data_IF_521404427678
#
_entry.id   IF_521404427678
#
_cell.length_a   1.000
_cell.length_b   1.000
_cell.length_c   1.000
_cell.angle_alpha   90.00
_cell.angle_beta   90.00
_cell.angle_gamma   90.00
#
_symmetry.space_group_name_H-M   'P 1'
#
loop_
_entity.id
_entity.type
_entity.pdbx_description
1 polymer ?
#
# COMPACT_ATOMS: atom_id res chain seq x y z
N UNK A 1 23.47 -15.33 3.07
CA UNK A 1 22.77 -16.47 3.21
C UNK A 1 21.33 -16.34 2.48
N UNK A 2 21.22 -17.15 1.50
CA UNK A 2 20.05 -17.64 1.13
C UNK A 2 18.90 -18.38 1.93
N UNK A 3 18.06 -18.13 2.47
CA UNK A 3 17.08 -18.59 3.28
C UNK A 3 15.81 -19.41 2.43
N UNK A 4 16.56 -20.89 2.18
CA UNK A 4 15.67 -21.37 1.11
C UNK A 4 14.06 -21.77 2.18
N UNK A 5 13.25 -21.37 1.58
CA UNK A 5 11.90 -21.79 1.98
C UNK A 5 11.98 -23.20 2.03
N UNK A 6 11.84 -24.14 3.47
CA UNK A 6 11.00 -25.30 3.52
C UNK A 6 9.99 -25.63 3.68
N UNK A 7 8.79 -24.81 3.62
CA UNK A 7 7.35 -25.32 3.46
C UNK A 7 6.71 -24.15 3.84
N UNK A 8 5.39 -24.44 4.16
CA UNK A 8 4.04 -23.55 4.27
C UNK A 8 3.32 -23.86 5.25
N UNK A 9 2.89 -23.61 6.52
CA UNK A 9 2.30 -23.95 7.95
C UNK A 9 0.97 -22.97 8.20
N UNK A 10 0.10 -23.43 8.82
CA UNK A 10 -1.09 -22.42 9.59
C UNK A 10 -1.12 -22.59 10.60
N UNK A 11 -0.84 -21.28 11.18
CA UNK A 11 -0.94 -21.40 12.74
C UNK A 11 -2.32 -20.34 12.89
N UNK A 12 -3.68 -20.54 13.58
CA UNK A 12 -3.97 -19.76 14.02
C UNK A 12 -3.94 -19.51 15.14
N UNK A 13 -3.00 -19.25 16.26
CA UNK A 13 -2.97 -18.07 17.18
C UNK A 13 -1.86 -17.40 16.70
N UNK A 14 -0.77 -17.58 15.55
CA UNK A 14 -0.04 -16.57 15.18
C UNK A 14 -0.74 -15.80 14.15
N UNK A 15 -1.89 -16.01 13.08
CA UNK A 15 -2.83 -15.08 12.43
C UNK A 15 -3.84 -14.52 13.46
N UNK A 16 -3.77 -14.24 14.78
CA UNK A 16 -4.45 -13.14 15.45
C UNK A 16 -2.89 -11.75 15.57
N UNK A 17 -1.95 -12.39 15.54
CA UNK A 17 -1.00 -10.44 14.93
C UNK A 17 -1.44 -9.80 14.11
N UNK A 18 -1.76 -8.86 14.47
CA UNK A 18 -2.10 -7.58 13.50
C UNK A 18 -0.46 -7.10 12.40
N UNK A 19 -0.39 -6.23 11.88
CA UNK A 19 0.48 -6.10 11.25
C UNK A 19 1.45 -4.65 11.89
N UNK A 20 2.35 -4.52 11.66
CA UNK A 20 3.02 -3.11 12.01
C UNK A 20 4.35 -2.72 11.25
N UNK A 21 4.52 -1.64 10.40
CA UNK A 21 5.92 -1.64 9.68
C UNK A 21 6.80 -1.11 11.02
N UNK A 22 6.93 -1.14 11.85
CA UNK A 22 7.54 -1.09 13.58
C UNK A 22 7.08 -2.14 14.73
N UNK A 23 6.94 -3.51 14.26
CA UNK A 23 6.57 -4.16 14.90
C UNK A 23 7.18 -4.55 16.55
N UNK A 24 6.36 -4.59 17.05
CA UNK A 24 7.53 -4.87 18.70
C UNK A 24 7.28 -6.34 19.12
N UNK A 25 7.25 -6.98 17.97
CA UNK A 25 7.36 -8.95 17.90
C UNK A 25 7.77 -9.31 16.66
N UNK A 26 8.39 -10.52 16.72
CA UNK A 26 9.51 -10.83 15.62
C UNK A 26 8.72 -12.74 15.62
N UNK A 27 8.44 -13.31 14.48
CA UNK A 27 8.36 -14.53 14.26
C UNK A 27 9.19 -15.22 14.13
N UNK A 28 9.54 -16.31 14.82
CA UNK A 28 10.47 -17.14 14.35
C UNK A 28 9.64 -18.50 13.95
N UNK A 29 10.24 -19.17 12.49
CA UNK A 29 8.90 -20.07 12.65
C UNK A 29 10.44 -21.60 12.85
N UNK A 30 9.92 -22.57 13.45
CA UNK A 30 10.55 -23.69 14.39
C UNK A 30 10.25 -24.99 13.17
N UNK A 31 10.26 -26.25 13.22
CA UNK A 31 10.19 -27.10 12.46
C UNK A 31 8.74 -27.69 12.56
N UNK A 32 7.89 -27.72 14.14
CA UNK A 32 6.91 -28.06 14.48
C UNK A 32 6.20 -27.01 15.03
N UNK A 33 6.92 -25.89 14.97
CA UNK A 33 5.86 -24.88 16.39
C UNK A 33 6.30 -23.42 15.32
N UNK A 34 5.63 -22.32 15.85
CA UNK A 34 5.78 -21.09 15.49
C UNK A 34 6.42 -20.52 17.11
N UNK A 35 6.94 -19.63 17.10
CA UNK A 35 7.59 -18.59 18.05
C UNK A 35 7.33 -17.52 17.92
N UNK A 36 7.01 -16.73 18.86
CA UNK A 36 6.74 -15.37 18.52
C UNK A 36 7.25 -14.34 20.17
N UNK A 37 8.46 -14.09 19.52
CA UNK A 37 9.26 -12.86 20.34
C UNK A 37 9.36 -11.61 20.49
N UNK A 38 8.93 -11.06 21.98
CA UNK A 38 9.08 -9.43 21.85
C UNK A 38 10.47 -8.93 21.53
N UNK A 39 10.29 -7.69 21.05
CA UNK A 39 11.83 -7.27 20.55
C UNK A 39 11.76 -5.95 21.49
N UNK A 40 11.34 -5.71 22.24
CA UNK A 40 11.26 -4.67 23.15
C UNK A 40 10.32 -4.99 24.64
N UNK A 41 10.29 -3.91 25.49
CA UNK A 41 9.28 -4.03 26.50
C UNK A 41 8.05 -3.33 26.00
N UNK A 42 6.81 -4.36 26.60
CA UNK A 42 5.84 -4.16 26.13
C UNK A 42 5.10 -3.70 27.21
N UNK A 43 3.81 -2.58 27.32
CA UNK A 43 3.43 -2.29 28.71
C UNK A 43 1.86 -3.26 28.15
N UNK A 44 1.52 -3.13 29.31
CA UNK A 44 0.13 -4.10 29.61
C UNK A 44 -0.99 -3.90 28.70
N UNK A 45 -1.90 -4.72 28.23
CA UNK A 45 -2.37 -3.94 27.29
C UNK A 45 -2.22 -3.00 25.95
N UNK A 46 -0.95 -3.48 25.77
CA UNK A 46 -0.55 -2.46 24.36
C UNK A 46 -0.91 -3.71 23.75
N UNK A 47 -0.84 -3.79 22.15
CA UNK A 47 -1.30 -4.44 20.81
C UNK A 47 -0.21 -5.43 20.60
N UNK A 48 0.24 -6.81 20.34
CA UNK A 48 1.01 -7.32 19.89
C UNK A 48 0.89 -7.06 18.59
N UNK A 49 2.42 -6.99 17.69
CA UNK A 49 2.33 -6.54 16.15
C UNK A 49 3.43 -7.14 15.68
N UNK A 50 3.45 -8.20 14.56
CA UNK A 50 4.33 -8.74 13.84
C UNK A 50 4.62 -8.22 12.32
N UNK A 51 5.63 -8.25 11.40
CA UNK A 51 5.34 -7.94 10.51
C UNK A 51 5.42 -8.81 9.57
N UNK A 52 4.15 -8.79 8.23
CA UNK A 52 3.88 -9.49 7.17
C UNK A 52 4.75 -9.45 6.04
N UNK A 53 5.71 -7.87 6.08
CA UNK A 53 6.15 -7.72 5.20
C UNK A 53 7.65 -7.38 5.25
N UNK A 54 8.35 -7.25 4.54
CA UNK A 54 9.66 -6.85 4.79
C UNK A 54 9.57 -5.22 5.11
N UNK A 55 10.07 -4.65 6.16
CA UNK A 55 9.94 -3.59 6.82
C UNK A 55 10.83 -2.25 5.99
N UNK A 56 12.09 -2.96 4.93
CA UNK A 56 13.06 -2.73 4.70
C UNK A 56 12.43 -1.59 2.93
N UNK A 57 11.43 -2.03 2.56
CA UNK A 57 10.81 -1.91 1.58
C UNK A 57 10.38 -0.61 1.32
N UNK A 58 10.28 0.55 0.56
CA UNK A 58 10.12 2.19 0.71
C UNK A 58 8.44 2.09 0.91
N UNK A 59 7.60 3.28 1.94
CA UNK A 59 6.28 2.88 2.48
C UNK A 59 5.73 3.27 1.51
N UNK A 60 5.89 3.58 0.12
CA UNK A 60 4.74 3.29 -1.45
C UNK A 60 4.75 2.01 -1.49
N UNK A 61 5.56 1.04 -1.82
CA UNK A 61 5.92 -0.19 -1.94
C UNK A 61 5.02 -1.18 -1.05
N UNK A 62 5.45 -0.53 0.61
CA UNK A 62 4.69 -1.59 1.68
C UNK A 62 3.60 -1.22 2.13
N UNK A 63 2.76 -0.42 1.44
CA UNK A 63 1.11 0.02 1.18
C UNK A 63 0.48 -0.42 0.19
N UNK A 64 1.33 -0.42 -1.17
CA UNK A 64 1.00 -1.10 -2.15
C UNK A 64 0.42 -2.74 -1.73
N UNK A 65 1.65 -3.25 -1.43
CA UNK A 65 1.59 -4.95 -0.76
C UNK A 65 0.59 -5.05 -0.05
N UNK A 66 0.32 -4.51 0.98
CA UNK A 66 -0.32 -4.34 2.07
C UNK A 66 -2.01 -4.26 1.81
N UNK A 67 -2.18 -3.43 0.83
CA UNK A 67 -3.33 -3.40 -0.05
C UNK A 67 -3.91 -4.45 -0.94
N UNK A 68 -2.96 -4.49 -1.94
CA UNK A 68 -3.15 -6.14 -2.36
C UNK A 68 -2.98 -7.36 -1.84
N UNK A 69 -2.42 -8.04 -1.22
CA UNK A 69 -2.21 -9.19 -0.57
C UNK A 69 -3.14 -9.13 0.62
N UNK A 70 -3.39 -8.02 1.55
CA UNK A 70 -4.36 -8.35 2.37
C UNK A 70 -5.43 -7.30 2.96
N UNK A 71 -5.48 -6.42 1.76
CA UNK A 71 -6.69 -5.89 1.94
C UNK A 71 -6.92 -4.38 2.56
N UNK A 72 -5.44 -4.05 2.82
CA UNK A 72 -5.93 -2.70 4.60
C UNK A 72 -4.64 -2.21 3.84
N UNK A 73 -4.94 -0.61 4.53
CA UNK A 73 -3.69 0.68 4.56
C UNK A 73 -3.03 0.64 6.23
N UNK A 74 -1.78 0.78 6.19
CA UNK A 74 -1.29 0.22 7.16
C UNK A 74 -1.01 1.83 7.73
N UNK A 75 -1.74 2.38 8.93
CA UNK A 75 -1.63 3.06 9.81
C UNK A 75 -0.90 3.19 10.81
N UNK A 76 0.63 2.87 10.65
CA UNK A 76 1.37 2.47 12.28
C UNK A 76 2.43 3.63 11.28
N UNK A 77 3.08 4.51 12.82
CA UNK A 77 3.42 5.45 13.19
C UNK A 77 4.47 5.78 12.57
N UNK A 78 5.60 4.80 12.24
CA UNK A 78 6.40 4.52 11.26
C UNK A 78 5.85 5.22 10.07
N UNK A 79 4.47 4.77 8.97
CA UNK A 79 3.78 4.87 8.00
C UNK A 79 3.41 6.57 7.74
N UNK A 80 2.67 6.71 8.89
CA UNK A 80 2.19 8.04 9.38
C UNK A 80 3.03 9.14 8.84
N UNK A 81 4.66 8.94 9.45
CA UNK A 81 5.46 10.07 9.45
C UNK A 81 6.19 9.97 8.20
N UNK A 82 6.68 8.70 7.60
CA UNK A 82 7.01 8.02 6.06
C UNK A 82 6.30 9.55 5.11
N UNK A 83 4.92 8.89 4.93
CA UNK A 83 3.95 9.65 4.12
C UNK A 83 3.65 10.61 4.21
N UNK A 84 3.80 11.67 5.92
CA UNK A 84 3.98 12.87 6.15
C UNK A 84 5.47 13.36 5.29
N UNK A 85 6.05 12.83 5.39
CA UNK A 85 7.92 13.43 4.79
C UNK A 85 7.58 13.85 3.60
N UNK A 86 7.08 12.51 2.99
CA UNK A 86 7.02 12.05 1.76
C UNK A 86 5.99 13.41 0.93
N UNK A 87 5.00 13.73 1.31
CA UNK A 87 3.81 14.70 1.18
C UNK A 87 4.84 15.96 1.39
N UNK A 88 5.43 16.56 2.39
CA UNK A 88 6.11 17.66 2.62
C UNK A 88 7.05 17.90 0.98
N UNK A 89 8.02 16.98 0.67
CA UNK A 89 8.84 16.60 -0.27
C UNK A 89 8.47 17.09 -1.44
N UNK A 90 7.51 16.41 -1.65
CA UNK A 90 6.46 16.73 -3.24
C UNK A 90 6.24 18.15 -3.39
N UNK A 91 5.21 18.57 -2.09
CA UNK A 91 4.90 20.16 -2.04
C UNK A 91 6.03 21.36 -1.97
N UNK A 92 7.01 20.65 -1.55
CA UNK A 92 8.62 21.23 -1.80
C UNK A 92 9.12 22.09 -3.14
N UNK A 93 9.51 19.78 -3.81
CA UNK A 93 9.66 20.06 -5.06
C UNK A 93 8.28 20.63 -5.93
N UNK A 94 7.17 20.83 -5.93
CA UNK A 94 6.20 21.90 -6.62
C UNK A 94 6.58 23.54 -6.49
N UNK A 95 6.92 23.97 -5.37
CA UNK A 95 7.20 25.11 -5.34
C UNK A 95 8.54 25.64 -6.38
N UNK A 96 9.65 24.66 -6.22
CA UNK A 96 10.63 24.70 -6.91
C UNK A 96 10.59 24.40 -8.55
N UNK A 97 9.55 24.18 -9.60
CA UNK A 97 9.16 23.73 -10.67
C UNK A 97 8.63 24.53 -11.46
N UNK A 98 8.59 25.57 -11.62
CA UNK A 98 7.36 26.86 -12.13
C UNK A 98 8.28 27.72 -12.87
N UNK A 99 9.28 27.31 -13.34
CA UNK A 99 10.02 28.67 -14.34
C UNK A 99 9.21 28.00 -15.82
N UNK A 100 8.19 28.83 -16.09
CA UNK A 100 7.81 29.03 -17.04
C UNK A 100 9.32 29.54 -18.02
N UNK A 101 9.31 28.56 -18.69
CA UNK A 101 9.79 28.87 -19.82
C UNK A 101 9.41 29.08 -21.41
N UNK A 102 9.23 30.09 -21.84
CA UNK A 102 8.20 29.92 -22.73
C UNK A 102 8.79 29.97 -23.99
N UNK A 103 7.94 29.43 -25.26
CA UNK A 103 8.54 28.90 -26.22
C UNK A 103 8.96 27.24 -26.62
N UNK A 104 8.47 26.78 -26.56
CA UNK A 104 7.85 25.72 -27.71
C UNK A 104 6.75 24.90 -27.75
N UNK A 105 5.93 25.26 -28.56
CA UNK A 105 5.20 24.14 -29.45
C UNK A 105 4.55 23.24 -28.91
N UNK A 106 3.00 23.97 -28.80
CA UNK A 106 1.38 23.43 -28.00
C UNK A 106 1.10 22.90 -29.68
N UNK A 107 1.10 21.52 -29.34
CA UNK A 107 0.73 20.92 -30.28
C UNK A 107 -1.46 20.54 -30.22
N UNK A 108 -1.88 21.72 -30.24
CA UNK A 108 -3.22 21.61 -29.86
C UNK A 108 -4.27 21.56 -31.26
N UNK A 109 -4.27 19.76 -31.28
CA UNK A 109 -4.86 19.90 -32.07
C UNK A 109 -6.53 20.55 -32.12
N UNK A 110 -6.99 21.47 -33.11
CA UNK A 110 -7.96 22.38 -32.83
C UNK A 110 -9.78 21.41 -33.08
N UNK A 111 -10.19 22.15 -32.12
CA UNK A 111 -11.82 21.71 -32.06
C UNK A 111 -12.62 21.38 -33.50
N UNK A 112 -13.45 20.93 -33.80
CA UNK A 112 -15.02 21.27 -34.36
C UNK A 112 -15.96 20.59 -33.65
N UNK A 113 -16.97 21.67 -32.98
CA UNK A 113 -18.03 20.76 -32.22
C UNK A 113 -19.29 20.42 -33.08
N UNK A 114 -19.96 19.69 -31.81
CA UNK A 114 -21.64 19.65 -32.07
C UNK A 114 -22.14 19.40 -33.48
N UNK A 115 -23.05 17.91 -33.20
CA UNK A 115 -24.63 17.52 -33.69
C UNK A 115 -25.47 17.50 -32.14
N UNK A 116 -26.47 18.01 -31.98
CA UNK A 116 -27.49 17.81 -31.49
C UNK A 116 -28.83 16.81 -31.84
N UNK A 117 -29.06 16.28 -31.13
CA UNK A 117 -30.83 15.34 -30.94
C UNK A 117 -31.49 14.42 -32.21
N UNK A 118 -31.66 13.34 -31.96
CA UNK A 118 -32.97 13.18 -31.80
C UNK A 118 -32.78 11.61 -31.84
N UNK A 119 -33.93 10.76 -30.68
CA UNK A 119 -34.71 9.66 -30.69
C UNK A 119 -34.60 8.54 -31.97
N UNK A 120 -34.90 7.18 -31.97
CA UNK A 120 -35.94 6.30 -31.85
C UNK A 120 -35.09 4.94 -31.80
N UNK A 121 -35.49 4.14 -30.91
CA UNK A 121 -35.81 2.73 -30.68
C UNK A 121 -34.75 1.81 -30.68
N UNK A 122 -34.85 0.72 -29.08
CA UNK A 122 -35.92 -0.03 -29.00
C UNK A 122 -35.01 -1.57 -29.34
N UNK A 123 -35.30 -2.07 -28.14
CA UNK A 123 -34.54 -3.85 -27.98
C UNK A 123 -33.30 -3.54 -27.42
N UNK A 124 -33.14 -3.97 -25.81
CA UNK A 124 -33.54 -5.07 -25.18
C UNK A 124 -32.18 -5.94 -25.25
N UNK A 125 -31.55 -6.74 -24.10
CA UNK A 125 -30.75 -7.27 -23.96
C UNK A 125 -31.10 -7.66 -21.93
N UNK A 126 -31.11 -8.74 -22.32
CA UNK A 126 -31.24 -9.67 -20.89
C UNK A 126 -30.00 -9.90 -20.59
N UNK A 127 -29.78 -9.98 -19.00
CA UNK A 127 -28.72 -11.07 -18.31
C UNK A 127 -28.02 -11.91 -19.20
N UNK A 128 -26.85 -11.84 -18.67
CA UNK A 128 -25.93 -13.22 -18.66
C UNK A 128 -25.31 -13.24 -17.93
N UNK A 129 -25.63 -14.81 -16.51
CA UNK A 129 -25.54 -14.98 -15.94
C UNK A 129 -23.87 -14.30 -15.57
#
# INVERSE_FOLDING_TARGET
EDVESCGEALCLSAADFNHSCAPNCVVSPGVETVEVTTTAEVEAGAELEIAYISCELPVVERQEVLRTLYGFECACPRCVDELRRRTKRRRALARFGAVATPLAIAYVCLRVPAIRASLIGGLGLEEWD
#
